data_IF_143200498292
#
_entry.id   IF_143200498292
#
_cell.length_a   1.000
_cell.length_b   1.000
_cell.length_c   1.000
_cell.angle_alpha   90.00
_cell.angle_beta   90.00
_cell.angle_gamma   90.00
#
_symmetry.space_group_name_H-M   'P 1'
#
loop_
_entity.id
_entity.type
_entity.pdbx_description
1 polymer ?
#
# COMPACT_ATOMS: atom_id res chain seq x y z
N UNK A 1 -50.31 -62.63 34.86
CA UNK A 1 -50.79 -60.95 34.96
C UNK A 1 -49.75 -60.27 35.19
N UNK A 2 -49.58 -59.51 33.50
CA UNK A 2 -48.52 -58.23 33.77
C UNK A 2 -48.20 -56.99 34.06
N UNK A 3 -47.26 -56.65 34.17
CA UNK A 3 -46.96 -55.41 35.53
C UNK A 3 -46.60 -54.27 34.25
N UNK A 4 -47.09 -53.14 34.58
CA UNK A 4 -47.57 -52.53 33.34
C UNK A 4 -46.18 -51.30 32.52
N UNK A 5 -46.57 -50.85 31.47
CA UNK A 5 -45.41 -50.21 30.61
C UNK A 5 -44.80 -48.76 31.53
N UNK A 6 -43.86 -48.19 31.90
CA UNK A 6 -43.45 -46.79 32.47
C UNK A 6 -43.26 -45.99 30.55
N UNK A 7 -43.72 -45.25 30.52
CA UNK A 7 -43.63 -44.16 29.18
C UNK A 7 -43.34 -42.61 29.90
N UNK A 8 -42.02 -42.39 29.13
CA UNK A 8 -41.15 -41.44 29.52
C UNK A 8 -41.23 -40.33 28.81
N UNK A 9 -41.90 -39.05 29.35
CA UNK A 9 -41.84 -38.00 29.31
C UNK A 9 -40.30 -37.21 28.83
N UNK A 10 -40.03 -36.90 27.62
CA UNK A 10 -38.76 -36.14 27.49
C UNK A 10 -39.61 -35.11 27.23
N UNK A 11 -38.64 -33.71 28.72
CA UNK A 11 -39.11 -32.17 28.26
C UNK A 11 -37.63 -31.88 27.29
N UNK A 12 -38.07 -31.47 26.08
CA UNK A 12 -37.18 -30.97 25.23
C UNK A 12 -37.20 -29.45 25.66
N UNK A 13 -36.57 -28.86 26.11
CA UNK A 13 -36.17 -27.53 26.69
C UNK A 13 -35.96 -26.57 25.31
N UNK A 14 -36.69 -26.25 23.97
CA UNK A 14 -35.81 -25.71 22.59
C UNK A 14 -35.42 -24.19 23.25
N UNK A 15 -34.25 -23.38 23.70
CA UNK A 15 -33.90 -22.32 23.74
C UNK A 15 -34.01 -21.74 22.05
N UNK A 16 -35.06 -20.79 22.16
CA UNK A 16 -35.00 -20.00 20.99
C UNK A 16 -33.87 -19.32 20.97
N UNK A 17 -33.02 -19.34 19.96
CA UNK A 17 -31.92 -18.34 19.53
C UNK A 17 -32.68 -17.43 18.53
N UNK A 18 -32.62 -16.12 19.37
CA UNK A 18 -33.24 -14.81 18.19
C UNK A 18 -32.37 -14.62 16.75
N UNK A 19 -33.03 -14.64 15.50
CA UNK A 19 -32.12 -14.18 14.88
C UNK A 19 -31.39 -12.95 14.74
N UNK A 20 -30.34 -12.74 15.10
CA UNK A 20 -29.68 -11.32 14.71
C UNK A 20 -29.56 -10.89 13.05
N UNK A 21 -30.80 -10.32 12.92
CA UNK A 21 -30.71 -9.68 11.49
C UNK A 21 -29.33 -8.94 11.83
N UNK A 22 -28.63 -9.42 10.36
CA UNK A 22 -27.21 -9.21 9.49
C UNK A 22 -28.25 -7.91 8.89
N UNK A 23 -27.38 -6.96 9.38
CA UNK A 23 -28.17 -5.39 8.04
C UNK A 23 -27.16 -6.03 7.40
N UNK A 24 -28.24 -5.30 5.90
CA UNK A 24 -27.46 -5.51 4.80
C UNK A 24 -25.97 -4.78 4.69
N UNK A 25 -25.07 -4.61 4.24
CA UNK A 25 -23.79 -3.55 3.82
C UNK A 25 -24.33 -2.76 3.09
N UNK A 26 -24.00 -1.64 3.19
CA UNK A 26 -25.04 -0.35 2.45
C UNK A 26 -24.09 -0.43 0.61
N UNK A 27 -24.80 0.39 0.01
CA UNK A 27 -24.48 0.38 -1.31
C UNK A 27 -22.96 1.61 -1.53
N UNK A 28 -22.11 1.29 -2.28
CA UNK A 28 -21.24 2.60 -2.07
C UNK A 28 -21.33 3.54 -1.96
N UNK A 29 -22.42 4.17 -2.66
CA UNK A 29 -23.09 5.53 -2.31
C UNK A 29 -24.09 5.89 -1.24
N UNK A 30 -23.73 4.68 -0.30
CA UNK A 30 -24.75 5.00 0.85
C UNK A 30 -23.67 4.89 1.89
N UNK A 31 -22.17 4.77 2.02
CA UNK A 31 -21.20 5.05 2.58
C UNK A 31 -20.92 6.18 3.65
N UNK A 32 -20.79 6.20 4.57
CA UNK A 32 -20.78 7.81 5.29
C UNK A 32 -19.77 7.39 6.36
N UNK A 33 -19.19 6.28 7.16
CA UNK A 33 -18.39 6.11 8.03
C UNK A 33 -17.32 4.82 7.72
N UNK A 34 -16.37 4.95 8.05
CA UNK A 34 -15.65 3.59 8.01
C UNK A 34 -16.36 2.33 8.37
N UNK A 35 -17.05 2.32 9.35
CA UNK A 35 -17.64 1.33 9.60
C UNK A 35 -18.39 0.62 8.75
N UNK A 36 -19.09 1.35 7.60
CA UNK A 36 -19.69 0.80 6.67
C UNK A 36 -19.02 0.11 5.83
N UNK A 37 -17.72 0.87 5.40
CA UNK A 37 -16.44 0.15 4.44
C UNK A 37 -16.09 -1.42 4.99
N UNK A 38 -15.64 -1.31 6.91
CA UNK A 38 -15.64 -2.68 7.24
C UNK A 38 -16.88 -3.39 7.21
N UNK A 39 -18.18 -3.34 6.98
CA UNK A 39 -19.40 -3.86 7.20
C UNK A 39 -19.43 -4.66 5.85
N UNK A 40 -18.95 -3.47 4.28
CA UNK A 40 -18.75 -4.20 3.23
C UNK A 40 -17.74 -5.09 2.92
N UNK A 41 -16.62 -5.30 3.55
CA UNK A 41 -15.23 -5.78 3.18
C UNK A 41 -15.86 -7.22 3.72
N UNK A 42 -16.91 -7.50 5.18
CA UNK A 42 -17.42 -8.57 5.74
C UNK A 42 -18.24 -9.27 4.66
N UNK A 43 -19.05 -8.49 4.44
CA UNK A 43 -19.96 -9.43 3.53
C UNK A 43 -19.33 -9.80 2.20
N UNK A 44 -18.27 -8.76 1.67
CA UNK A 44 -17.86 -9.37 0.57
C UNK A 44 -16.68 -10.41 0.93
N UNK A 45 -15.92 -10.72 1.76
CA UNK A 45 -15.18 -11.77 2.15
C UNK A 45 -16.20 -13.15 2.21
N UNK A 46 -17.44 -13.02 2.98
CA UNK A 46 -18.93 -13.91 2.96
C UNK A 46 -18.79 -14.97 1.30
N UNK A 47 -18.15 -14.19 0.53
CA UNK A 47 -19.30 -14.99 -1.11
C UNK A 47 -17.79 -15.64 -2.03
N UNK A 48 -17.91 -15.70 -3.16
CA UNK A 48 -16.90 -16.17 -3.73
C UNK A 48 -15.97 -14.89 -4.81
N UNK A 49 -14.60 -14.54 -4.37
CA UNK A 49 -14.04 -13.44 -5.22
C UNK A 49 -14.84 -12.99 -6.74
N UNK A 50 -15.00 -12.17 -7.47
CA UNK A 50 -15.12 -11.97 -8.22
C UNK A 50 -13.88 -11.05 -8.92
N UNK A 51 -13.86 -11.91 -10.32
CA UNK A 51 -12.60 -10.45 -10.67
C UNK A 51 -12.72 -8.90 -11.46
N UNK A 52 -12.11 -7.91 -11.61
CA UNK A 52 -12.15 -6.85 -11.44
C UNK A 52 -12.66 -6.82 -13.12
N UNK A 53 -13.64 -5.49 -13.60
CA UNK A 53 -13.69 -5.72 -14.88
C UNK A 53 -12.75 -4.83 -15.39
N UNK A 54 -11.52 -5.24 -16.51
CA UNK A 54 -10.86 -4.72 -17.29
C UNK A 54 -11.27 -3.38 -18.09
N UNK A 55 -10.05 -2.57 -18.17
CA UNK A 55 -10.84 -1.46 -19.00
C UNK A 55 -10.53 -1.47 -20.52
N UNK A 56 -11.10 -0.98 -21.20
CA UNK A 56 -11.68 -1.08 -22.69
C UNK A 56 -10.54 -1.33 -23.19
N UNK A 57 -9.99 -2.28 -24.51
CA UNK A 57 -8.65 -2.51 -24.96
C UNK A 57 -8.00 -1.61 -25.45
N UNK A 58 -8.70 -0.66 -25.98
CA UNK A 58 -8.05 0.58 -26.78
C UNK A 58 -7.50 1.22 -25.97
N UNK A 59 -7.85 1.29 -24.54
CA UNK A 59 -6.52 2.19 -23.38
C UNK A 59 -5.74 0.96 -22.83
N UNK A 60 -5.51 -0.19 -22.68
CA UNK A 60 -4.99 -1.39 -22.34
C UNK A 60 -3.85 -1.25 -24.04
N UNK A 61 -3.98 -1.14 -24.50
CA UNK A 61 -2.96 -1.25 -26.12
C UNK A 61 -2.14 0.00 -25.85
N UNK A 62 -2.36 0.98 -25.46
CA UNK A 62 -1.39 2.44 -25.16
C UNK A 62 -0.08 1.54 -24.57
N UNK A 63 0.87 1.62 -25.56
CA UNK A 63 2.51 2.20 -24.88
C UNK A 63 2.76 3.31 -24.11
N UNK A 64 3.52 3.39 -23.55
CA UNK A 64 4.10 4.78 -22.77
C UNK A 64 4.71 5.92 -22.86
N UNK A 65 4.48 5.93 -24.36
CA UNK A 65 4.08 7.47 -25.03
C UNK A 65 2.47 7.57 -25.33
N UNK A 66 2.13 6.69 -25.99
CA UNK A 66 0.66 6.87 -25.93
C UNK A 66 -0.09 7.57 -24.51
N UNK A 67 0.35 6.56 -23.35
CA UNK A 67 -0.89 6.65 -22.33
C UNK A 67 -0.61 8.17 -21.22
N UNK A 68 0.84 8.99 -21.48
CA UNK A 68 1.47 9.81 -20.99
C UNK A 68 0.84 11.15 -21.99
N UNK A 69 0.11 10.73 -23.04
CA UNK A 69 -0.59 11.62 -23.96
C UNK A 69 -2.18 12.10 -23.30
N UNK A 70 -2.38 11.07 -22.28
CA UNK A 70 -3.76 11.37 -21.79
C UNK A 70 -3.26 11.87 -20.17
N UNK A 71 -3.07 13.55 -20.34
CA UNK A 71 -2.87 14.45 -19.72
C UNK A 71 -3.84 14.58 -18.23
N UNK A 72 -3.57 14.86 -17.06
CA UNK A 72 -4.28 15.39 -15.93
C UNK A 72 -4.93 16.92 -16.47
N UNK A 73 -5.86 17.28 -16.30
CA UNK A 73 -6.42 18.24 -16.13
C UNK A 73 -6.61 18.88 -14.62
N UNK A 74 -4.90 19.65 -14.55
CA UNK A 74 -4.69 20.38 -13.29
C UNK A 74 -5.57 21.81 -12.61
N UNK A 75 -6.31 22.30 -14.03
CA UNK A 75 -6.90 23.35 -13.49
C UNK A 75 -8.28 22.92 -12.98
N UNK A 76 -8.27 21.44 -13.69
CA UNK A 76 -9.75 21.10 -13.41
C UNK A 76 -9.43 20.20 -11.65
N UNK A 77 -8.34 20.26 -10.95
CA UNK A 77 -8.30 19.44 -9.68
C UNK A 77 -9.48 19.83 -8.94
N UNK A 78 -9.91 18.22 -8.11
CA UNK A 78 -11.24 18.38 -7.43
C UNK A 78 -10.55 19.45 -6.26
N UNK A 79 -11.68 20.33 -5.78
CA UNK A 79 -11.61 21.33 -4.72
C UNK A 79 -10.50 22.31 -4.83
N UNK A 80 -10.37 21.93 -6.05
CA UNK A 80 -9.50 23.47 -6.64
C UNK A 80 -10.16 25.10 -6.11
N UNK A 81 -11.39 25.45 -6.99
CA UNK A 81 -12.02 26.65 -6.64
C UNK A 81 -12.44 26.63 -4.90
N UNK A 82 -12.59 25.60 -4.34
CA UNK A 82 -13.22 26.00 -3.19
C UNK A 82 -12.34 26.32 -1.87
N UNK A 83 -11.29 27.14 -2.34
CA UNK A 83 -10.27 27.62 -1.07
C UNK A 83 -9.82 26.16 -0.13
N UNK A 84 -9.79 25.14 -0.49
CA UNK A 84 -8.85 24.48 0.23
C UNK A 84 -7.87 23.64 0.38
N UNK A 85 -7.55 23.05 1.71
CA UNK A 85 -5.72 23.34 1.89
C UNK A 85 -5.31 21.93 0.97
N UNK A 86 -6.21 21.02 0.65
CA UNK A 86 -5.96 19.82 -0.28
C UNK A 86 -6.90 20.00 -1.49
N UNK A 87 -6.15 19.19 -2.36
CA UNK A 87 -6.85 19.17 -3.77
C UNK A 87 -6.59 17.13 -4.08
N UNK A 88 -7.54 16.84 -4.87
CA UNK A 88 -7.67 15.96 -5.29
C UNK A 88 -7.34 15.71 -6.83
N UNK A 89 -6.77 14.58 -7.56
CA UNK A 89 -6.48 14.62 -9.02
C UNK A 89 -6.43 12.88 -8.91
N UNK A 90 -7.00 12.32 -10.36
CA UNK A 90 -7.03 11.01 -10.73
C UNK A 90 -6.30 10.64 -11.74
N UNK A 91 -5.91 9.48 -11.44
CA UNK A 91 -5.24 9.12 -12.72
C UNK A 91 -6.32 8.41 -13.61
N UNK A 92 -6.12 8.11 -15.02
CA UNK A 92 -6.78 7.14 -15.91
C UNK A 92 -6.01 5.70 -15.78
N UNK A 93 -7.49 4.87 -16.02
CA UNK A 93 -7.07 3.18 -16.44
C UNK A 93 -6.58 3.26 -17.48
N UNK A 94 -5.68 2.16 -17.74
CA UNK A 94 -5.09 2.50 -19.33
C UNK A 94 -3.50 1.82 -19.19
N UNK A 95 -2.83 1.08 -20.68
CA UNK A 95 -1.47 0.35 -20.17
C UNK A 95 -1.87 -0.58 -19.17
N UNK A 96 -0.61 -0.13 -18.32
CA UNK A 96 -0.39 -1.07 -17.17
C UNK A 96 -1.13 -1.15 -16.13
N UNK A 97 -2.08 -0.01 -16.12
CA UNK A 97 -3.51 0.24 -14.66
C UNK A 97 -4.60 -0.52 -15.18
N UNK A 98 -4.64 -1.48 -15.26
CA UNK A 98 -5.75 -2.53 -16.00
C UNK A 98 -7.07 -2.41 -15.57
N UNK A 99 -7.16 -2.06 -14.27
CA UNK A 99 -8.58 -2.14 -13.97
C UNK A 99 -8.87 -1.43 -13.05
N UNK A 100 -10.12 -0.73 -13.31
CA UNK A 100 -10.54 0.81 -12.72
C UNK A 100 -10.69 0.33 -11.78
N UNK A 101 -11.01 1.34 -10.89
CA UNK A 101 -11.59 1.95 -9.08
C UNK A 101 -12.56 2.60 -9.32
N UNK A 102 -13.09 2.71 -8.54
CA UNK A 102 -14.18 3.34 -8.09
C UNK A 102 -13.95 4.75 -7.16
N UNK A 103 -14.19 6.21 -7.33
CA UNK A 103 -13.77 6.76 -6.18
C UNK A 103 -15.09 7.43 -5.91
N UNK A 104 -14.99 8.22 -4.77
CA UNK A 104 -16.50 8.25 -4.42
C UNK A 104 -16.19 9.89 -3.06
N UNK A 105 -16.70 10.56 -3.49
CA UNK A 105 -16.39 12.16 -2.20
C UNK A 105 -17.66 11.45 -1.54
N UNK A 106 -17.75 11.92 -0.03
CA UNK A 106 -18.10 11.41 1.18
C UNK A 106 -18.37 13.42 2.14
N UNK A 107 -19.37 13.73 1.50
CA UNK A 107 -19.37 15.50 2.02
C UNK A 107 -20.70 15.62 2.70
N UNK A 108 -20.24 15.58 4.63
CA UNK A 108 -21.74 15.60 5.22
C UNK A 108 -22.65 14.72 5.38
N UNK A 109 -23.71 14.68 4.42
CA UNK A 109 -25.34 14.11 4.03
C UNK A 109 -25.21 12.96 2.94
N UNK A 110 -24.03 12.81 1.93
CA UNK A 110 -24.14 12.49 0.74
C UNK A 110 -22.97 12.05 0.38
N UNK A 111 -22.63 11.04 -0.09
CA UNK A 111 -21.74 10.41 -1.20
C UNK A 111 -22.14 10.13 -2.63
N UNK A 112 -21.16 10.37 -3.14
CA UNK A 112 -21.29 10.84 -4.62
C UNK A 112 -19.79 10.28 -5.80
N UNK A 113 -19.90 9.56 -6.58
CA UNK A 113 -19.13 8.81 -7.25
C UNK A 113 -18.59 10.17 -8.37
N UNK A 114 -16.85 10.04 -8.24
CA UNK A 114 -16.24 10.26 -9.33
C UNK A 114 -16.85 9.93 -10.35
N UNK A 115 -17.14 10.39 -11.52
CA UNK A 115 -17.25 9.75 -13.02
C UNK A 115 -15.65 10.26 -13.69
N UNK A 116 -15.76 9.32 -14.59
CA UNK A 116 -14.27 9.85 -15.35
C UNK A 116 -15.00 10.00 -16.64
N UNK A 117 -13.97 10.95 -17.13
CA UNK A 117 -14.29 11.88 -18.41
C UNK A 117 -13.20 12.93 -18.63
N UNK A 118 -13.63 13.63 -20.15
CA UNK A 118 -12.76 14.95 -19.77
C UNK A 118 -12.61 15.94 -19.31
N UNK A 119 -13.68 16.20 -18.71
CA UNK A 119 -13.30 17.19 -16.73
C UNK A 119 -12.14 16.83 -16.28
N UNK A 120 -11.80 15.87 -16.28
CA UNK A 120 -10.06 15.27 -15.59
C UNK A 120 -9.09 15.09 -16.85
N UNK A 121 -9.32 14.73 -17.68
CA UNK A 121 -8.16 14.45 -18.92
C UNK A 121 -8.12 15.17 -19.80
N UNK A 122 -7.12 15.69 -20.19
CA UNK A 122 -7.23 15.88 -21.61
C UNK A 122 -6.32 15.01 -22.48
N UNK A 123 -7.30 14.39 -23.60
CA UNK A 123 -6.34 13.64 -24.55
C UNK A 123 -5.92 14.42 -25.66
N UNK A 124 -4.23 14.12 -26.02
CA UNK A 124 -3.64 14.78 -26.89
C UNK A 124 -3.17 13.77 -28.32
N UNK A 125 -3.11 14.28 -29.40
CA UNK A 125 -3.01 14.09 -30.64
C UNK A 125 -3.81 12.48 -31.14
N UNK A 126 -3.10 11.08 -30.72
CA UNK A 126 -3.37 9.94 -31.05
C UNK A 126 -4.72 9.47 -30.46
N UNK A 127 -4.63 9.76 -28.86
CA UNK A 127 -5.13 9.79 -27.82
C UNK A 127 -6.48 10.40 -27.91
N UNK A 128 -7.14 11.75 -28.49
CA UNK A 128 -8.14 12.37 -28.74
C UNK A 128 -9.33 11.31 -29.26
N UNK A 129 -8.84 10.21 -30.33
CA UNK A 129 -10.41 9.13 -30.31
C UNK A 129 -10.48 8.57 -29.35
N UNK A 130 -9.96 8.74 -28.04
CA UNK A 130 -10.36 7.78 -26.90
C UNK A 130 -10.93 8.86 -25.91
N UNK A 131 -11.64 10.04 -25.75
CA UNK A 131 -11.87 10.85 -25.01
C UNK A 131 -13.20 10.53 -24.54
N UNK A 132 -14.13 9.91 -25.66
CA UNK A 132 -15.67 9.56 -25.51
C UNK A 132 -15.29 8.15 -24.98
N UNK A 133 -13.95 7.34 -24.83
CA UNK A 133 -14.38 5.81 -24.42
C UNK A 133 -15.17 5.51 -22.69
N UNK A 134 -15.67 4.47 -22.83
CA UNK A 134 -15.63 3.99 -21.37
C UNK A 134 -14.74 3.44 -20.39
N UNK A 135 -13.81 4.20 -20.19
CA UNK A 135 -12.89 4.46 -19.23
C UNK A 135 -12.75 4.42 -17.43
N UNK A 136 -11.82 4.66 -17.42
CA UNK A 136 -12.42 4.24 -15.56
C UNK A 136 -11.18 5.08 -14.99
N UNK A 137 -11.20 5.11 -13.39
CA UNK A 137 -10.11 6.18 -13.24
C UNK A 137 -9.11 5.10 -12.28
N UNK A 138 -7.92 4.88 -12.46
CA UNK A 138 -6.71 4.06 -12.02
C UNK A 138 -6.86 4.08 -10.81
N UNK A 139 -6.71 5.26 -9.72
CA UNK A 139 -6.51 5.93 -8.33
C UNK A 139 -6.39 7.26 -8.55
N UNK A 140 -5.76 7.66 -7.29
CA UNK A 140 -6.02 9.18 -7.27
C UNK A 140 -4.99 9.40 -6.31
N UNK A 141 -4.42 11.00 -6.13
CA UNK A 141 -3.72 11.76 -5.93
C UNK A 141 -4.04 12.90 -5.07
N UNK A 142 -3.30 13.23 -4.10
CA UNK A 142 -3.88 14.32 -3.08
C UNK A 142 -2.58 15.74 -3.05
N UNK A 143 -3.01 16.63 -3.27
CA UNK A 143 -2.11 17.27 -3.53
C UNK A 143 -2.33 19.04 -2.14
N UNK A 144 -0.77 19.35 -1.69
CA UNK A 144 -1.00 20.26 -0.68
C UNK A 144 0.12 21.08 -0.92
N UNK A 145 0.22 22.06 -0.02
CA UNK A 145 1.16 23.10 0.20
C UNK A 145 2.18 22.71 1.49
N UNK A 146 2.99 21.97 1.16
CA UNK A 146 4.03 21.75 1.91
C UNK A 146 4.68 22.36 2.29
N UNK A 147 5.13 22.39 3.48
CA UNK A 147 6.16 23.02 4.37
C UNK A 147 7.20 23.79 3.30
N UNK A 148 7.38 24.99 3.05
CA UNK A 148 8.70 25.84 2.24
C UNK A 148 8.21 25.82 0.95
N UNK A 149 6.83 25.21 0.13
CA UNK A 149 7.01 25.33 -1.55
C UNK A 149 5.58 26.47 -1.38
N UNK A 150 5.92 26.97 -2.63
CA UNK A 150 5.09 28.26 -2.87
C UNK A 150 4.00 27.48 -3.84
N UNK A 151 3.80 26.42 -4.23
CA UNK A 151 2.30 25.52 -5.14
C UNK A 151 2.32 24.55 -4.22
N UNK A 152 1.03 23.90 -4.52
CA UNK A 152 0.68 22.69 -3.97
C UNK A 152 1.51 21.63 -4.39
N UNK A 153 2.18 20.82 -4.15
CA UNK A 153 2.69 19.46 -4.77
C UNK A 153 1.94 18.29 -4.52
N UNK A 154 2.05 17.41 -5.14
CA UNK A 154 1.56 15.98 -4.95
C UNK A 154 2.48 15.62 -3.42
N UNK A 155 1.49 14.84 -2.46
CA UNK A 155 1.99 14.26 -0.94
C UNK A 155 1.71 12.94 -0.95
N UNK A 156 0.70 12.55 -1.74
CA UNK A 156 0.27 10.94 -1.25
C UNK A 156 -0.49 10.18 -2.32
N UNK A 157 0.02 9.14 -3.18
CA UNK A 157 -0.64 9.12 -4.25
C UNK A 157 -0.77 7.07 -3.89
N UNK A 158 -2.32 7.23 -4.49
CA UNK A 158 -3.31 5.47 -4.46
C UNK A 158 -3.27 5.16 -5.78
N UNK A 159 -2.52 4.37 -6.23
CA UNK A 159 -2.98 3.49 -7.43
C UNK A 159 -1.82 2.32 -7.51
N UNK A 160 -2.44 1.31 -8.52
CA UNK A 160 -1.82 0.43 -8.51
C UNK A 160 -1.89 -1.05 -7.65
N UNK A 161 -2.29 -1.94 -7.67
CA UNK A 161 -3.03 -2.50 -6.50
C UNK A 161 -3.45 -2.47 -5.27
N UNK A 162 -3.26 -2.45 -4.33
CA UNK A 162 -3.21 -2.04 -3.40
C UNK A 162 -2.11 -0.80 -2.59
N UNK A 163 -1.15 -0.59 -3.65
CA UNK A 163 0.27 0.00 -3.22
C UNK A 163 -0.20 2.01 -2.76
N UNK A 164 0.28 2.66 -2.23
CA UNK A 164 0.19 3.98 -1.86
C UNK A 164 1.93 4.27 -2.13
N UNK A 165 2.14 5.49 -1.77
CA UNK A 165 3.73 6.16 -1.77
C UNK A 165 3.44 7.66 -1.38
N UNK A 166 3.94 8.21 -0.14
CA UNK A 166 4.18 9.73 0.37
C UNK A 166 5.07 10.10 0.04
N UNK A 167 5.72 11.61 0.15
CA UNK A 167 6.20 12.35 0.48
C UNK A 167 5.56 13.25 1.32
N UNK A 168 7.03 14.10 2.40
CA UNK A 168 7.58 15.24 3.08
C UNK A 168 8.15 16.37 2.29
N UNK A 169 8.69 17.21 2.84
CA UNK A 169 9.45 18.61 2.25
C UNK A 169 10.28 18.39 1.57
N UNK A 170 10.62 18.44 0.63
CA UNK A 170 11.64 18.32 -0.29
C UNK A 170 12.31 17.33 -0.35
N UNK A 171 11.32 16.07 -0.40
CA UNK A 171 11.60 14.80 -0.94
C UNK A 171 11.03 14.22 -2.62
N UNK A 172 11.19 13.19 -3.04
CA UNK A 172 11.15 12.44 -4.23
C UNK A 172 10.42 11.09 -3.97
N UNK A 173 9.26 10.60 -5.20
CA UNK A 173 9.15 9.52 -5.03
C UNK A 173 9.85 8.62 -5.15
N UNK A 174 9.80 7.46 -4.10
CA UNK A 174 10.79 6.15 -3.97
C UNK A 174 10.12 5.10 -3.81
N UNK A 175 10.32 4.32 -2.52
CA UNK A 175 9.80 3.78 -1.91
C UNK A 175 8.50 3.68 -1.49
N UNK A 176 7.78 2.38 -1.83
CA UNK A 176 6.68 2.37 -1.32
C UNK A 176 5.66 1.57 -0.61
N UNK A 177 4.81 1.68 0.17
CA UNK A 177 3.89 1.03 0.95
C UNK A 177 2.56 0.23 0.07
N UNK A 178 2.52 -0.75 0.98
CA UNK A 178 1.20 -1.62 0.32
C UNK A 178 0.03 -1.66 1.26
N UNK A 179 -1.45 -2.13 0.77
CA UNK A 179 -2.47 -2.34 2.04
C UNK A 179 -2.17 -4.00 2.99
N UNK A 180 -1.83 -4.79 1.74
CA UNK A 180 -1.33 -5.99 2.00
C UNK A 180 -0.38 -6.77 1.39
N UNK A 181 0.32 -8.31 1.32
CA UNK A 181 0.26 -8.84 0.49
C UNK A 181 0.18 -10.52 0.69
N UNK A 182 -0.03 -11.27 -0.32
CA UNK A 182 -0.93 -12.43 0.35
C UNK A 182 0.62 -13.32 -0.12
N UNK A 183 1.33 -14.81 0.09
CA UNK A 183 1.89 -15.64 -0.39
C UNK A 183 3.07 -15.35 -1.31
N UNK A 184 3.38 -13.65 -0.96
CA UNK A 184 4.95 -13.15 -1.47
C UNK A 184 6.16 -13.94 -0.70
N UNK A 185 7.57 -14.09 -1.96
CA UNK A 185 8.21 -14.52 -1.18
C UNK A 185 8.11 -15.97 -1.17
N UNK A 186 7.28 -16.98 -1.86
CA UNK A 186 7.40 -18.23 -1.58
C UNK A 186 7.41 -19.05 -3.17
N UNK A 187 7.63 -20.11 -2.99
CA UNK A 187 7.68 -21.09 -4.45
C UNK A 187 6.17 -20.63 -5.49
N UNK A 188 5.33 -20.57 -4.43
CA UNK A 188 3.74 -20.55 -5.20
C UNK A 188 3.95 -19.08 -5.84
N UNK A 189 2.86 -18.59 -6.54
CA UNK A 189 2.69 -17.19 -7.21
C UNK A 189 1.87 -16.11 -5.82
N UNK A 190 2.28 -14.97 -5.57
CA UNK A 190 2.15 -14.10 -5.30
C UNK A 190 0.67 -13.44 -5.57
N UNK A 191 0.36 -13.27 -5.01
CA UNK A 191 -1.47 -12.74 -4.82
C UNK A 191 -1.11 -11.63 -4.09
N UNK A 192 -1.74 -10.43 -5.30
CA UNK A 192 -1.85 -8.85 -4.60
C UNK A 192 -2.83 -8.41 -4.93
N UNK A 193 -3.59 -8.25 -3.44
CA UNK A 193 -4.66 -7.57 -3.52
C UNK A 193 -4.92 -6.24 -3.63
N UNK A 194 -5.97 -5.51 -4.23
CA UNK A 194 -6.27 -4.71 -4.46
C UNK A 194 -7.29 -3.56 -4.10
N UNK A 195 -6.82 -2.43 -4.02
CA UNK A 195 -8.52 -1.63 -3.73
C UNK A 195 -9.16 -1.50 -4.74
N UNK A 196 -10.18 -1.29 -4.72
CA UNK A 196 -11.07 -1.74 -5.80
C UNK A 196 -12.01 -0.19 -5.61
N UNK A 197 -12.63 0.36 -4.37
CA UNK A 197 -13.06 1.66 -4.30
C UNK A 197 -12.44 2.05 -3.15
N UNK A 198 -12.33 3.61 -3.36
CA UNK A 198 -12.29 4.68 -2.60
C UNK A 198 -13.34 5.52 -1.89
N UNK A 199 -13.60 6.26 -0.66
CA UNK A 199 -14.31 6.97 -0.22
C UNK A 199 -13.32 8.39 0.47
N UNK A 200 -13.41 9.50 -0.50
CA UNK A 200 -12.30 10.49 0.37
C UNK A 200 -13.23 11.62 0.72
N UNK A 201 -13.33 12.15 1.87
CA UNK A 201 -13.76 13.39 2.62
C UNK A 201 -13.13 14.50 2.52
N UNK A 202 -13.82 15.48 2.16
CA UNK A 202 -13.28 16.68 1.58
C UNK A 202 -12.33 17.24 3.03
N UNK A 203 -11.40 17.71 2.69
CA UNK A 203 -10.37 18.78 3.70
C UNK A 203 -11.40 19.25 4.80
N UNK A 204 -11.18 19.67 5.69
CA UNK A 204 -11.98 20.64 6.80
C UNK A 204 -11.39 21.89 6.63
N UNK A 205 -12.07 22.71 6.43
CA UNK A 205 -11.26 24.43 7.05
C UNK A 205 -10.35 24.55 7.31
N UNK A 206 -10.44 24.05 8.92
CA UNK A 206 -9.26 24.41 9.98
C UNK A 206 -8.14 23.09 9.82
N UNK A 207 -7.28 23.68 9.72
CA UNK A 207 -5.75 23.59 9.04
C UNK A 207 -4.66 22.68 10.16
N UNK A 208 -4.86 21.53 10.97
CA UNK A 208 -4.61 20.47 11.74
C UNK A 208 -5.37 19.04 11.23
N UNK A 209 -6.21 19.15 10.85
CA UNK A 209 -7.23 17.31 10.81
C UNK A 209 -6.24 16.50 9.49
N UNK A 210 -6.16 15.61 9.87
CA UNK A 210 -5.63 14.29 8.78
C UNK A 210 -6.19 14.65 7.76
N UNK A 211 -5.78 14.31 6.35
CA UNK A 211 -6.84 13.71 5.20
C UNK A 211 -6.96 12.27 5.10
N UNK A 212 -8.68 12.33 5.42
CA UNK A 212 -8.61 11.02 5.44
C UNK A 212 -9.76 9.81 4.10
N UNK A 213 -8.92 9.29 4.08
CA UNK A 213 -9.18 8.13 2.92
C UNK A 213 -9.56 6.91 3.19
N UNK A 214 -11.03 6.25 3.10
CA UNK A 214 -11.39 4.95 3.12
C UNK A 214 -10.97 4.16 1.92
N UNK A 215 -10.55 2.71 2.17
CA UNK A 215 -10.61 2.13 1.01
C UNK A 215 -11.40 0.32 1.21
N UNK A 216 -11.98 0.03 0.13
CA UNK A 216 -12.16 -1.85 0.24
C UNK A 216 -10.95 -1.98 -0.78
N UNK A 217 -10.71 -3.18 0.44
CA UNK A 217 -9.50 -4.29 -0.48
C UNK A 217 -10.46 -5.43 -0.85
N UNK A 218 -9.80 -6.08 -2.29
CA UNK A 218 -10.76 -7.33 -2.71
C UNK A 218 -9.37 -7.84 -3.36
N UNK A 219 -9.20 -9.52 -2.85
CA UNK A 219 -8.96 -10.26 -3.74
C UNK A 219 -9.43 -11.85 -3.45
N UNK A 220 -8.72 -12.73 -4.44
CA UNK A 220 -9.45 -14.07 -4.07
C UNK A 220 -9.39 -14.83 -2.61
N UNK A 221 -8.02 -14.26 -2.50
CA UNK A 221 -7.83 -15.01 -0.83
C UNK A 221 -8.67 -13.80 0.34
N UNK A 222 -8.89 -12.53 0.21
CA UNK A 222 -9.10 -11.64 1.36
C UNK A 222 -10.02 -10.86 0.56
N UNK A 223 -10.92 -9.89 1.49
CA UNK A 223 -11.22 -8.99 1.13
C UNK A 223 -11.25 -7.98 2.78
N UNK A 224 -10.79 -6.52 2.93
CA UNK A 224 -10.33 -5.41 4.02
C UNK A 224 -10.99 -4.24 3.67
N UNK A 225 -11.17 -3.82 4.63
CA UNK A 225 -11.53 -2.48 5.06
C UNK A 225 -10.44 -1.29 5.34
N UNK A 226 -10.29 -0.55 4.80
CA UNK A 226 -8.95 0.24 5.33
C UNK A 226 -9.14 2.03 5.32
N UNK A 227 -8.60 2.68 6.81
CA UNK A 227 -9.04 3.67 7.01
C UNK A 227 -7.71 4.56 6.84
N UNK A 228 -7.07 5.24 6.00
CA UNK A 228 -5.87 5.89 5.76
C UNK A 228 -6.19 7.17 6.59
N UNK A 229 -5.32 8.03 7.56
CA UNK A 229 -5.36 9.30 8.09
C UNK A 229 -3.57 10.22 7.53
N UNK A 230 -3.90 10.70 6.46
CA UNK A 230 -2.94 11.27 6.21
C UNK A 230 -2.43 12.90 6.63
N UNK A 231 -1.16 12.90 7.58
CA UNK A 231 -0.62 14.11 7.70
C UNK A 231 0.53 14.69 6.98
N UNK A 232 0.68 15.52 5.67
CA UNK A 232 1.76 15.90 5.23
C UNK A 232 2.16 17.23 6.07
N UNK A 233 3.46 17.16 6.03
CA UNK A 233 4.42 18.03 6.77
C UNK A 233 5.70 17.84 5.92
N UNK A 234 6.54 18.14 7.15
CA UNK A 234 8.58 17.69 6.84
C UNK A 234 8.51 16.53 6.53
N UNK A 235 8.05 15.63 7.34
CA UNK A 235 7.83 14.29 6.62
C UNK A 235 6.03 14.03 6.76
N UNK A 236 5.56 13.13 6.20
CA UNK A 236 4.25 12.88 5.48
C UNK A 236 3.95 11.71 7.01
N UNK A 237 2.89 11.49 7.50
CA UNK A 237 2.56 10.32 8.20
C UNK A 237 1.51 9.98 7.68
N UNK A 238 1.19 8.80 7.81
CA UNK A 238 0.29 7.74 7.39
C UNK A 238 -0.35 6.77 8.41
N UNK A 239 -1.47 6.99 9.04
CA UNK A 239 -1.81 6.07 10.05
C UNK A 239 -2.58 5.69 9.58
N UNK A 240 -2.52 4.14 10.01
CA UNK A 240 -3.68 3.09 9.02
C UNK A 240 -4.75 2.23 9.89
N UNK A 241 -5.31 2.36 9.79
CA UNK A 241 -6.69 1.18 10.49
C UNK A 241 -7.23 0.18 9.47
N UNK A 242 -6.84 -0.99 9.29
CA UNK A 242 -7.30 -1.87 8.51
C UNK A 242 -8.27 -3.40 8.77
N UNK A 243 -8.88 -3.88 8.93
CA UNK A 243 -9.74 -4.48 8.87
C UNK A 243 -10.07 -5.68 7.82
N UNK A 244 -9.07 -6.83 7.91
CA UNK A 244 -9.06 -8.17 6.69
C UNK A 244 -9.50 -9.63 7.29
N UNK A 245 -10.52 -9.66 6.26
CA UNK A 245 -11.29 -11.15 6.33
C UNK A 245 -10.54 -12.02 5.11
N UNK A 246 -10.48 -13.19 5.92
CA UNK A 246 -9.95 -14.41 4.46
C UNK A 246 -11.19 -14.84 4.30
N UNK A 247 -11.35 -15.33 2.82
CA UNK A 247 -12.41 -16.30 1.84
C UNK A 247 -11.88 -17.51 2.24
N UNK A 248 -10.07 -18.34 2.30
CA UNK A 248 -10.12 -18.89 2.39
C UNK A 248 -8.17 -18.87 2.82
N UNK A 249 -8.12 -19.84 3.75
CA UNK A 249 -6.67 -19.87 4.20
C UNK A 249 -5.41 -19.89 3.11
N UNK A 250 -4.31 -19.03 3.71
CA UNK A 250 -3.39 -18.93 2.62
C UNK A 250 -2.14 -19.42 3.69
N UNK A 251 -0.95 -19.28 2.88
CA UNK A 251 0.71 -19.94 3.65
C UNK A 251 1.10 -18.55 4.02
N UNK A 252 1.22 -18.07 3.77
CA UNK A 252 1.76 -16.35 4.28
C UNK A 252 0.72 -15.25 3.99
N UNK A 253 0.35 -14.37 5.16
CA UNK A 253 0.05 -13.10 4.95
C UNK A 253 1.11 -11.99 5.53
N UNK A 254 1.37 -11.69 4.56
CA UNK A 254 2.36 -10.03 4.92
C UNK A 254 1.64 -8.99 4.93
N UNK A 255 2.01 -8.02 6.13
CA UNK A 255 1.04 -6.81 6.85
C UNK A 255 1.99 -5.89 6.46
N UNK A 256 1.55 -4.75 6.42
CA UNK A 256 2.41 -3.58 6.08
C UNK A 256 3.52 -4.18 4.75
N UNK A 257 3.21 -4.27 3.74
CA UNK A 257 4.63 -4.17 3.13
C UNK A 257 4.97 -2.84 2.78
N UNK A 258 6.35 -2.84 2.59
CA UNK A 258 7.02 -2.23 1.73
C UNK A 258 7.77 -2.99 0.51
N UNK A 259 8.21 -1.50 -0.38
CA UNK A 259 8.21 -2.35 -2.00
C UNK A 259 9.29 -0.95 -2.30
N UNK A 260 10.52 -1.58 -3.05
CA UNK A 260 11.47 -0.35 -3.15
C UNK A 260 12.76 -0.81 -4.18
N UNK A 261 13.44 -0.47 -4.59
CA UNK A 261 14.41 -0.87 -5.32
C UNK A 261 16.06 -0.31 -5.45
N UNK A 262 17.02 -1.37 -5.21
CA UNK A 262 18.11 -1.14 -5.00
C UNK A 262 19.06 -2.30 -6.56
N UNK A 263 19.88 -1.21 -6.89
CA UNK A 263 20.65 -1.75 -8.30
C UNK A 263 21.89 -1.74 -7.77
N UNK A 264 22.54 -1.31 -7.05
CA UNK A 264 23.96 -0.96 -6.91
C UNK A 264 24.69 0.32 -5.85
N UNK A 265 25.53 -0.19 -5.00
CA UNK A 265 26.24 0.79 -4.18
C UNK A 265 27.24 1.28 -4.50
N UNK A 266 28.31 2.01 -4.12
CA UNK A 266 29.49 2.84 -4.64
C UNK A 266 30.38 1.64 -4.96
N UNK A 267 30.63 0.45 -4.13
CA UNK A 267 31.32 -0.78 -4.00
C UNK A 267 31.19 -1.57 -5.55
N UNK A 268 29.87 -1.97 -5.99
CA UNK A 268 29.29 -2.55 -7.17
C UNK A 268 28.95 -1.79 -8.23
N UNK A 269 29.44 -0.90 -8.50
CA UNK A 269 29.05 0.11 -9.80
C UNK A 269 29.27 -1.09 -10.73
N UNK A 270 28.65 -1.31 -11.93
CA UNK A 270 28.83 -2.03 -12.96
C UNK A 270 29.59 -0.89 -13.82
N UNK A 271 30.32 -1.95 -14.79
CA UNK A 271 31.51 -1.08 -15.40
C UNK A 271 30.02 -0.45 -16.89
N UNK A 272 30.55 0.24 -17.14
CA UNK A 272 29.95 1.58 -18.20
C UNK A 272 28.64 2.19 -17.61
N UNK A 273 28.12 2.55 -16.49
CA UNK A 273 27.19 3.40 -16.08
C UNK A 273 28.20 4.34 -14.52
N UNK A 274 28.21 5.93 -14.98
CA UNK A 274 28.63 7.02 -14.62
C UNK A 274 28.27 6.94 -12.91
N UNK A 275 26.63 6.49 -12.16
CA UNK A 275 26.33 6.70 -11.30
C UNK A 275 26.95 5.57 -10.22
N UNK A 276 27.83 6.22 -9.65
CA UNK A 276 28.18 5.53 -8.66
C UNK A 276 27.10 4.55 -7.69
N UNK A 277 26.06 4.92 -7.43
CA UNK A 277 24.95 4.70 -6.83
C UNK A 277 23.61 4.44 -7.48
N UNK A 278 22.46 3.77 -7.52
CA UNK A 278 21.66 3.57 -8.17
C UNK A 278 20.76 2.65 -7.16
N UNK A 279 19.69 3.17 -5.92
CA UNK A 279 18.91 2.54 -5.34
C UNK A 279 17.74 3.97 -4.74
N UNK A 280 16.56 3.09 -4.73
CA UNK A 280 15.17 4.08 -3.49
C UNK A 280 15.21 3.97 -2.14
N UNK A 281 16.34 2.86 -1.55
CA UNK A 281 16.45 2.95 -0.34
C UNK A 281 17.95 1.60 -0.42
N UNK A 282 18.64 2.25 0.48
CA UNK A 282 20.32 1.03 0.77
C UNK A 282 19.86 0.13 2.06
N UNK A 283 19.55 0.16 2.85
CA UNK A 283 19.17 -0.49 4.13
C UNK A 283 17.70 -0.79 4.93
N UNK A 284 17.27 -1.93 4.83
CA UNK A 284 16.27 -2.78 6.04
C UNK A 284 16.61 -2.27 7.92
N UNK A 285 15.85 -1.34 7.96
CA UNK A 285 16.09 -1.53 9.43
C UNK A 285 14.71 -1.82 10.24
N UNK A 286 15.18 -2.56 11.90
CA UNK A 286 13.99 -3.54 12.30
C UNK A 286 14.23 -2.53 14.00
N UNK A 287 13.32 -2.70 14.40
CA UNK A 287 13.35 -2.06 15.95
C UNK A 287 12.07 -3.30 16.51
N UNK A 288 12.80 -3.98 17.68
CA UNK A 288 12.05 -5.04 18.09
C UNK A 288 12.15 -5.89 19.51
N UNK A 289 11.72 -7.18 20.03
CA UNK A 289 12.40 -7.65 20.89
C UNK A 289 12.39 -8.57 20.55
N UNK A 290 13.55 -9.69 21.20
CA UNK A 290 13.64 -11.01 21.20
C UNK A 290 13.85 -11.73 22.80
N UNK A 291 13.93 -12.85 22.60
CA UNK A 291 13.98 -13.65 24.02
C UNK A 291 15.33 -13.31 24.86
N UNK A 292 16.48 -12.01 24.50
CA UNK A 292 17.29 -11.51 24.51
C UNK A 292 17.43 -10.02 25.16
N UNK A 293 16.10 -9.47 24.76
CA UNK A 293 15.56 -8.11 25.06
C UNK A 293 15.46 -7.42 23.98
N UNK A 294 15.29 -5.87 24.16
CA UNK A 294 15.40 -5.03 23.05
C UNK A 294 16.50 -4.95 21.30
N UNK A 295 16.01 -4.84 20.34
CA UNK A 295 17.24 -5.02 19.40
C UNK A 295 16.87 -4.54 18.24
N UNK A 296 18.02 -3.59 17.51
CA UNK A 296 17.92 -3.38 16.56
C UNK A 296 18.68 -3.73 15.41
N UNK A 297 18.13 -3.75 14.10
CA UNK A 297 18.78 -4.69 13.07
C UNK A 297 19.68 -3.71 12.16
N UNK A 298 20.15 -3.61 11.47
CA UNK A 298 20.71 -2.58 10.36
C UNK A 298 21.28 -3.49 9.26
N UNK A 299 20.72 -3.83 7.92
CA UNK A 299 20.78 -4.89 7.00
C UNK A 299 20.72 -3.97 5.47
N UNK A 300 22.11 -3.73 5.00
CA UNK A 300 22.28 -3.12 3.70
C UNK A 300 21.61 -4.02 2.81
N UNK A 301 21.24 -3.79 1.65
CA UNK A 301 20.11 -4.11 1.01
C UNK A 301 21.07 -4.59 -0.53
N UNK A 302 20.41 -5.77 -0.54
CA UNK A 302 21.89 -6.36 -2.01
C UNK A 302 20.69 -6.22 -3.37
N UNK A 303 20.81 -6.59 -4.10
CA UNK A 303 20.78 -7.46 -5.78
C UNK A 303 21.18 -8.66 -5.86
N UNK A 304 20.97 -9.70 -5.37
CA UNK A 304 21.54 -11.17 -5.75
C UNK A 304 20.70 -11.68 -7.04
N UNK A 305 21.25 -12.37 -7.42
CA UNK A 305 21.28 -13.61 -8.81
C UNK A 305 20.19 -14.18 -8.72
N UNK A 306 19.95 -14.57 -7.63
CA UNK A 306 18.63 -15.04 -7.27
C UNK A 306 17.52 -14.98 -6.64
N UNK A 307 16.51 -15.01 -6.41
CA UNK A 307 15.61 -14.43 -5.40
C UNK A 307 15.89 -14.72 -3.92
N UNK A 308 16.23 -14.06 -2.64
CA UNK A 308 16.39 -14.14 -1.45
C UNK A 308 15.43 -13.92 -0.37
N UNK A 309 14.94 -14.52 -0.22
CA UNK A 309 13.98 -14.48 1.48
C UNK A 309 15.16 -14.40 2.56
N UNK A 310 15.29 -13.27 3.50
CA UNK A 310 16.00 -12.97 4.91
C UNK A 310 15.10 -13.20 6.07
N UNK A 311 15.27 -13.62 7.27
CA UNK A 311 13.90 -13.26 7.95
C UNK A 311 14.46 -13.29 9.24
N UNK A 312 14.33 -12.48 10.13
CA UNK A 312 14.66 -12.32 11.56
C UNK A 312 13.19 -12.20 12.67
N UNK A 313 13.29 -13.41 13.06
CA UNK A 313 12.22 -13.51 14.35
C UNK A 313 12.08 -12.50 15.54
N UNK A 314 10.94 -12.52 16.21
CA UNK A 314 10.66 -11.32 17.18
C UNK A 314 10.00 -11.90 17.89
N UNK A 315 9.94 -11.47 19.36
CA UNK A 315 8.97 -11.57 20.38
C UNK A 315 7.91 -10.77 20.23
N UNK A 316 8.12 -9.41 19.72
CA UNK A 316 7.84 -8.07 19.98
C UNK A 316 8.20 -7.73 18.44
N UNK A 317 7.24 -6.69 18.02
CA UNK A 317 7.81 -5.71 17.03
C UNK A 317 7.18 -4.26 17.58
N UNK A 318 8.27 -3.21 17.22
CA UNK A 318 7.90 -1.75 17.44
C UNK A 318 7.95 -1.32 16.21
N UNK A 319 9.00 -1.42 15.62
CA UNK A 319 8.97 -1.00 13.72
C UNK A 319 10.06 -1.22 13.10
N UNK A 320 9.90 -1.45 11.63
CA UNK A 320 11.27 -1.69 10.66
C UNK A 320 10.12 -1.00 9.50
N UNK A 321 11.84 -0.51 8.14
CA UNK A 321 11.25 0.29 7.82
C UNK A 321 12.43 0.49 6.36
N UNK A 322 12.30 0.54 5.24
CA UNK A 322 13.29 1.04 4.07
C UNK A 322 14.08 2.13 4.31
N UNK A 323 15.15 2.52 4.40
CA UNK A 323 16.07 3.49 4.83
C UNK A 323 16.69 4.18 3.48
N UNK A 324 17.36 5.07 3.27
CA UNK A 324 17.77 5.79 2.05
C UNK A 324 18.68 6.54 2.99
N UNK A 325 19.80 5.94 3.92
CA UNK A 325 21.52 6.20 4.43
C UNK A 325 22.20 7.16 3.51
N UNK A 326 22.46 7.30 2.30
CA UNK A 326 23.40 8.05 0.98
C UNK A 326 21.92 9.16 0.69
N UNK A 327 22.92 10.17 0.60
CA UNK A 327 22.01 11.57 0.87
C UNK A 327 22.82 13.09 -0.34
N UNK A 328 24.18 12.36 -0.79
CA UNK A 328 24.54 13.30 -1.02
C UNK A 328 24.49 13.07 -2.72
N UNK A 329 24.23 13.89 -3.14
CA UNK A 329 23.72 13.76 -5.21
C UNK A 329 24.82 13.70 -5.59
N UNK A 330 26.05 13.77 -4.86
CA UNK A 330 27.16 13.31 -5.82
C UNK A 330 27.53 12.41 -5.58
N UNK A 331 26.88 11.04 -4.84
CA UNK A 331 26.96 9.97 -5.10
C UNK A 331 26.12 8.79 -6.15
N UNK A 332 24.86 9.60 -6.81
CA UNK A 332 24.12 9.45 -7.66
C UNK A 332 24.45 9.65 -8.82
N UNK A 333 24.95 10.73 -8.78
CA UNK A 333 25.50 11.53 -10.29
C UNK A 333 24.32 11.62 -11.00
N UNK A 334 22.94 11.88 -10.75
CA UNK A 334 22.00 11.13 -11.30
C UNK A 334 20.87 12.27 -11.28
N UNK A 335 20.53 13.77 -12.37
CA UNK A 335 19.98 14.83 -12.34
C UNK A 335 18.28 14.62 -12.77
N UNK A 336 17.93 13.30 -12.94
CA UNK A 336 16.36 12.84 -13.23
C UNK A 336 15.68 12.07 -12.28
N UNK A 337 16.24 11.29 -11.82
CA UNK A 337 16.22 10.31 -10.98
C UNK A 337 15.96 10.60 -9.28
N UNK A 338 16.51 11.61 -8.90
CA UNK A 338 16.39 12.37 -7.68
C UNK A 338 16.53 10.95 -6.65
N UNK A 339 17.37 10.09 -6.32
CA UNK A 339 17.78 9.26 -5.53
C UNK A 339 18.18 9.99 -4.43
N UNK A 340 19.25 10.60 -4.11
CA UNK A 340 19.48 11.34 -2.59
C UNK A 340 18.00 12.26 -1.50
N UNK A 341 16.88 12.09 -2.93
CA UNK A 341 15.87 13.17 -1.91
C UNK A 341 14.57 11.63 -1.55
N UNK A 342 14.87 10.71 -2.37
CA UNK A 342 13.55 9.89 -1.49
C UNK A 342 13.36 9.56 -0.18
N UNK A 343 12.12 9.03 0.12
CA UNK A 343 12.00 8.82 1.59
C UNK A 343 12.37 8.02 2.54
N UNK A 344 12.98 7.17 3.32
CA UNK A 344 12.70 6.31 3.97
C UNK A 344 11.29 6.11 4.79
N UNK A 345 11.05 5.01 4.31
CA UNK A 345 9.38 4.92 5.02
C UNK A 345 9.72 3.83 6.24
N UNK A 346 9.02 4.08 7.07
CA UNK A 346 9.57 3.12 8.49
C UNK A 346 8.13 3.21 8.77
N UNK A 347 7.82 1.95 9.22
CA UNK A 347 6.21 1.36 9.79
C UNK A 347 6.56 1.29 11.14
N UNK A 348 5.87 1.76 11.65
CA UNK A 348 5.70 2.14 13.32
C UNK A 348 4.60 1.59 14.05
N UNK A 349 4.89 1.00 14.72
CA UNK A 349 3.54 -0.37 15.59
C UNK A 349 3.54 0.57 16.76
N UNK A 350 4.74 1.19 17.31
CA UNK A 350 4.50 1.64 18.70
C UNK A 350 4.72 0.61 20.02
N UNK A 351 6.08 1.29 20.79
CA UNK A 351 6.28 0.40 21.93
C UNK A 351 5.31 0.07 22.84
N UNK A 352 4.02 0.78 22.53
CA UNK A 352 2.90 0.36 23.74
C UNK A 352 1.93 -0.21 23.73
N UNK A 353 2.18 -0.52 21.96
CA UNK A 353 0.99 -2.10 21.67
C UNK A 353 1.66 -2.49 20.12
N UNK A 354 3.09 -3.01 20.75
CA UNK A 354 3.47 -3.94 20.16
C UNK A 354 3.00 -4.93 19.20
N UNK A 355 3.44 -5.21 17.58
CA UNK A 355 2.74 -7.03 17.62
C UNK A 355 3.52 -8.04 18.16
N UNK A 356 2.68 -8.70 18.12
CA UNK A 356 3.34 -9.89 18.78
C UNK A 356 4.14 -11.13 18.05
N UNK A 357 4.20 -12.18 18.26
CA UNK A 357 5.28 -12.66 18.19
C UNK A 357 5.14 -13.33 16.50
N UNK A 358 6.21 -13.22 15.91
CA UNK A 358 6.07 -13.32 14.38
C UNK A 358 7.41 -13.24 13.63
N UNK A 359 7.95 -12.29 12.68
CA UNK A 359 8.74 -12.35 11.85
C UNK A 359 9.16 -10.88 10.86
N UNK A 360 10.10 -10.19 10.78
CA UNK A 360 9.91 -9.69 9.64
C UNK A 360 10.73 -10.26 8.47
N UNK A 361 10.29 -9.83 7.44
CA UNK A 361 11.34 -10.88 6.03
C UNK A 361 11.82 -9.71 5.00
N UNK A 362 12.64 -10.17 4.67
CA UNK A 362 12.74 -9.36 3.39
C UNK A 362 13.28 -10.38 2.33
N UNK A 363 12.40 -9.37 1.01
CA UNK A 363 12.70 -9.97 -0.36
C UNK A 363 13.54 -9.17 -0.99
N UNK A 364 14.70 -10.10 -1.72
CA UNK A 364 15.30 -9.35 -2.65
C UNK A 364 15.80 -10.56 -3.98
N UNK A 365 15.28 -9.25 -4.71
CA UNK A 365 15.49 -10.35 -6.20
C UNK A 365 15.79 -9.66 -7.32
N UNK A 366 16.70 -10.50 -8.22
CA UNK A 366 17.39 -10.07 -9.38
C UNK A 366 16.07 -8.72 -10.18
N UNK A 367 17.33 -7.66 -10.51
CA UNK A 367 16.62 -6.35 -11.09
C UNK A 367 17.29 -6.06 -12.86
N UNK A 368 16.28 -6.16 -13.85
CA UNK A 368 16.83 -6.02 -15.03
C UNK A 368 17.25 -4.18 -15.53
N UNK A 369 16.32 -3.19 -15.05
CA UNK A 369 16.82 -2.54 -15.07
C UNK A 369 16.10 -1.46 -13.35
N UNK A 370 16.01 -0.39 -12.77
CA UNK A 370 15.69 0.52 -11.70
C UNK A 370 14.34 0.80 -12.01
N UNK A 371 13.50 0.70 -13.26
CA UNK A 371 12.50 0.94 -12.95
C UNK A 371 11.37 -0.21 -12.94
N UNK A 372 12.02 -1.56 -12.44
CA UNK A 372 11.50 -2.13 -11.26
C UNK A 372 11.73 -2.62 -10.18
N UNK A 373 11.19 -2.59 -9.28
CA UNK A 373 11.45 -2.83 -7.72
C UNK A 373 11.83 -4.37 -7.36
N UNK A 374 12.65 -4.34 -7.06
CA UNK A 374 13.39 -5.82 -6.18
C UNK A 374 13.38 -5.83 -5.10
N UNK A 375 12.97 -5.12 -4.14
CA UNK A 375 13.08 -4.96 -2.94
C UNK A 375 11.85 -5.56 -1.96
N UNK A 376 10.66 -6.41 -1.07
CA UNK A 376 10.27 -5.78 -0.45
C UNK A 376 10.36 -6.69 1.33
N UNK A 377 9.80 -5.70 2.36
CA UNK A 377 9.82 -5.92 3.53
C UNK A 377 8.79 -5.66 3.98
N UNK A 378 8.42 -6.67 4.65
CA UNK A 378 7.12 -7.09 5.29
C UNK A 378 7.19 -7.73 6.59
N UNK A 379 5.96 -8.07 7.49
CA UNK A 379 5.90 -8.55 9.11
C UNK A 379 4.93 -9.60 8.36
N UNK A 380 5.18 -10.75 9.13
CA UNK A 380 4.15 -12.08 8.67
C UNK A 380 4.38 -12.82 10.60
N UNK A 381 2.98 -12.48 10.86
CA UNK A 381 2.80 -13.25 12.10
C UNK A 381 2.67 -14.39 12.15
N UNK A 382 3.29 -14.77 13.32
CA UNK A 382 2.95 -16.72 13.60
C UNK A 382 1.78 -17.07 13.56
N UNK A 383 1.29 -18.42 12.62
CA UNK A 383 0.17 -18.59 12.19
C UNK A 383 -0.95 -18.60 13.43
N UNK A 384 -0.58 -19.42 14.83
CA UNK A 384 -1.07 -19.89 15.60
C UNK A 384 -1.72 -18.95 16.72
N UNK A 385 -1.51 -17.51 15.79
CA UNK A 385 -1.82 -16.43 16.24
C UNK A 385 -3.14 -15.73 15.84
N UNK A 386 -3.50 -15.62 14.41
CA UNK A 386 -4.40 -15.32 13.83
C UNK A 386 -5.54 -15.66 13.68
N UNK A 387 -6.78 -15.27 14.11
CA UNK A 387 -7.93 -16.21 14.31
C UNK A 387 -8.31 -15.83 12.67
N UNK A 388 -7.86 -16.43 11.71
CA UNK A 388 -8.61 -15.87 10.55
C UNK A 388 -10.70 -16.35 10.13
N UNK A 389 -11.26 -16.71 11.21
CA UNK A 389 -12.50 -16.35 11.41
C UNK A 389 -13.02 -15.27 11.81
N UNK A 390 -12.09 -14.34 12.27
CA UNK A 390 -13.24 -12.78 12.53
C UNK A 390 -12.32 -11.97 12.04
N UNK A 391 -12.42 -10.82 11.73
CA UNK A 391 -11.66 -9.82 11.75
C UNK A 391 -10.43 -9.76 12.09
N UNK A 392 -8.88 -9.87 11.13
CA UNK A 392 -7.80 -9.61 11.27
C UNK A 392 -7.74 -8.28 11.26
N UNK A 393 -7.54 -7.32 12.35
CA UNK A 393 -7.56 -5.82 12.82
C UNK A 393 -6.20 -5.51 12.79
N UNK A 394 -5.94 -4.58 12.12
CA UNK A 394 -4.04 -3.86 12.12
C UNK A 394 -4.45 -2.19 12.49
N UNK A 395 -3.68 -1.78 13.53
CA UNK A 395 -3.25 -0.39 13.91
C UNK A 395 -1.75 0.11 13.68
N UNK A 396 -1.28 1.23 12.96
CA UNK A 396 -0.24 1.35 12.46
C UNK A 396 0.15 2.65 11.74
N UNK A 397 1.36 3.25 12.19
CA UNK A 397 1.41 4.26 11.39
C UNK A 397 2.67 4.21 9.67
N UNK A 398 3.00 4.46 9.23
CA UNK A 398 4.07 4.84 8.40
C UNK A 398 4.46 6.12 8.33
N UNK A 399 5.89 6.30 8.19
CA UNK A 399 6.50 7.74 8.23
C UNK A 399 7.18 7.77 6.51
N UNK A 400 6.95 8.52 6.21
CA UNK A 400 7.78 8.97 4.85
C UNK A 400 8.68 10.58 5.19
N UNK A 401 9.66 10.09 5.38
CA UNK A 401 11.08 10.77 6.19
C UNK A 401 12.12 10.93 5.23
N UNK A 402 12.85 12.46 5.25
CA UNK A 402 14.32 12.24 5.25
C UNK A 402 15.37 11.58 6.41
N UNK A 403 14.82 11.81 7.79
CA UNK A 403 15.41 11.27 9.16
C UNK A 403 15.21 10.28 9.51
N UNK A 404 16.07 9.01 9.71
CA UNK A 404 15.88 8.37 10.18
C UNK A 404 14.87 7.79 11.35
N UNK A 405 14.66 6.38 11.15
CA UNK A 405 13.58 6.57 12.76
C UNK A 405 14.86 6.92 13.94
N UNK A 406 14.41 7.25 14.91
CA UNK A 406 15.12 7.54 16.51
C UNK A 406 15.72 6.49 16.67
N UNK A 407 16.87 6.46 17.63
CA UNK A 407 17.91 5.79 18.16
C UNK A 407 19.03 4.91 16.64
N UNK A 408 18.49 5.02 15.77
CA UNK A 408 19.77 4.47 14.79
C UNK A 408 21.07 4.98 14.79
N UNK A 409 20.99 6.13 15.46
CA UNK A 409 22.21 7.06 15.48
C UNK A 409 23.16 6.34 16.23
N UNK A 410 22.65 5.07 17.46
CA UNK A 410 23.42 5.30 18.31
C UNK A 410 24.08 3.81 18.45
N UNK A 411 23.31 2.67 17.82
CA UNK A 411 24.05 1.26 17.83
C UNK A 411 23.79 0.59 16.26
N UNK A 412 24.83 0.45 15.10
CA UNK A 412 24.87 -0.68 14.18
C UNK A 412 24.75 -2.03 14.94
N UNK A 413 24.05 -2.59 15.76
CA UNK A 413 24.19 -3.41 16.37
C UNK A 413 23.51 -4.89 15.94
N UNK A 414 24.21 -5.77 16.01
CA UNK A 414 24.39 -7.31 15.45
C UNK A 414 23.99 -7.35 13.90
N UNK A 415 24.70 -8.36 13.24
CA UNK A 415 24.12 -9.30 11.79
C UNK A 415 23.90 -9.96 12.93
N UNK A 416 22.15 -10.03 13.16
CA UNK A 416 21.52 -11.21 13.53
C UNK A 416 21.73 -11.85 12.14
N UNK A 417 22.35 -13.05 12.44
CA UNK A 417 22.29 -14.27 10.97
C UNK A 417 21.13 -14.84 10.93
N UNK A 418 20.22 -14.27 9.77
CA UNK A 418 19.02 -14.18 8.97
C UNK A 418 18.97 -15.81 8.95
N UNK A 419 17.64 -16.04 9.21
CA UNK A 419 17.35 -17.24 8.37
C UNK A 419 16.88 -16.96 6.86
N UNK A 420 18.22 -17.45 6.02
CA UNK A 420 18.11 -17.55 4.82
C UNK A 420 17.41 -18.86 3.95
N UNK A 421 16.47 -18.10 3.05
CA UNK A 421 15.79 -19.54 2.80
C UNK A 421 16.19 -19.54 0.66
N UNK A 422 17.01 -20.07 0.73
CA UNK A 422 17.68 -20.42 -0.95
C UNK A 422 16.78 -21.05 -1.88
N UNK A 423 15.36 -21.32 -1.95
CA UNK A 423 14.14 -21.77 -2.49
C UNK A 423 13.56 -21.81 -4.44
N UNK A 424 13.14 -23.03 -4.78
CA UNK A 424 13.14 -21.79 -6.26
C UNK A 424 11.41 -21.36 -6.34
N UNK A 425 11.64 -19.79 -5.89
CA UNK A 425 10.38 -18.88 -5.99
C UNK A 425 9.93 -18.87 -7.20
N UNK A 426 8.48 -18.90 -7.38
CA UNK A 426 7.83 -18.36 -8.28
C UNK A 426 7.36 -17.48 -8.60
N UNK A 427 8.41 -16.14 -8.80
CA UNK A 427 7.86 -14.69 -8.75
C UNK A 427 7.47 -14.47 -9.72
N UNK A 428 5.89 -14.00 -9.45
CA UNK A 428 5.03 -13.37 -10.80
C UNK A 428 5.16 -11.95 -10.94
N UNK A 429 6.41 -11.53 -11.96
CA UNK A 429 6.18 -10.46 -12.27
C UNK A 429 5.34 -9.67 -13.02
N UNK A 430 4.02 -9.26 -12.45
CA UNK A 430 3.63 -8.21 -12.71
C UNK A 430 4.17 -6.96 -12.11
N UNK A 431 4.96 -6.24 -13.42
CA UNK A 431 5.12 -5.42 -13.28
C UNK A 431 5.04 -4.28 -11.72
N UNK A 432 5.31 -4.52 -10.71
CA UNK A 432 5.54 -2.91 -10.03
C UNK A 432 6.28 -2.16 -10.94
N UNK A 433 5.80 -1.67 -12.38
CA UNK A 433 6.50 -0.66 -12.86
C UNK A 433 6.31 0.39 -11.81
N UNK A 434 7.63 1.09 -11.97
CA UNK A 434 7.50 2.56 -11.20
C UNK A 434 6.10 3.18 -11.56
N UNK A 435 5.61 4.04 -10.45
CA UNK A 435 4.53 4.44 -10.89
C UNK A 435 5.01 6.11 -11.70
N UNK A 436 4.95 6.36 -12.98
CA UNK A 436 5.61 7.06 -13.44
C UNK A 436 5.89 8.58 -12.71
N UNK A 437 7.07 8.23 -11.66
CA UNK A 437 7.35 9.97 -11.24
C UNK A 437 7.31 10.62 -12.07
N UNK A 438 6.34 11.99 -11.44
CA UNK A 438 6.35 13.26 -12.82
C UNK A 438 7.62 13.75 -13.39
N UNK A 439 8.07 13.03 -14.42
CA UNK A 439 9.30 13.75 -15.56
C UNK A 439 8.70 15.09 -15.73
N UNK A 440 8.84 15.95 -15.14
CA UNK A 440 8.24 17.20 -15.47
C UNK A 440 9.14 18.00 -16.58
N UNK A 441 9.32 17.85 -17.53
CA UNK A 441 9.87 18.15 -18.78
C UNK A 441 8.65 19.64 -18.77
N UNK A 442 9.27 20.53 -18.28
CA UNK A 442 8.84 22.00 -18.85
C UNK A 442 10.16 22.40 -20.04
N UNK A 443 9.29 23.07 -20.88
CA UNK A 443 9.26 23.22 -22.45
C UNK A 443 10.67 22.92 -22.99
#
# INVERSE_FOLDING_TARGET
>A
MSPPTLSRLAVVACLAAAPVSALAAPEPAEVRSFEDVVAMASEQAAVQHQPPTRAPQELLDLDYDGYRKIAVRHENAMWRDEDRKTWAEFYPAGSIFEYPVDVYVVDEDKTRRVEYGPQWFQFRGETERLADSEGGLAGMRLLTRLPGNEHKTEFVSFLGASYYRAIGTGQWYGTSARGLAVDIGLGTPEEFPRFTKYWIQPPTSDSEDPEVVWALMDSPAVSGAYEFRVSPGEATEVFVTAHVWMRHGVQKLAVAPLTSMFMWDADHQPEGDHRPEVHDADALVIHGATPEGETWVWRDLERPDRPKVSSWPLENLYGFGLVQSERDPAKYNDNEAHYHERPNVWVDVGARWPWGPGRVELLELDAKHEGMDNIGAYYVFDTDRVDFKEAFTLNYRVVFSKQAPEDTATERVAQVEPESYLGKLRVNRRIAAGMPGSSSSAP
#
